data_IF_417675653860
#
_entry.id   IF_417675653860
#
_cell.length_a   1.000
_cell.length_b   1.000
_cell.length_c   1.000
_cell.angle_alpha   90.00
_cell.angle_beta   90.00
_cell.angle_gamma   90.00
#
_symmetry.space_group_name_H-M   'P 1'
#
loop_
_entity.id
_entity.type
_entity.pdbx_description
1 polymer ?
#
# COMPACT_ATOMS: atom_id res chain seq x y z
N UNK A 1 9.24 -9.30 -10.42
CA UNK A 1 8.68 -9.45 -11.65
C UNK A 1 8.04 -8.68 -12.37
N UNK A 2 8.18 -7.83 -13.44
CA UNK A 2 7.23 -6.72 -14.32
C UNK A 2 7.42 -6.95 -15.42
N UNK A 3 6.25 -6.79 -15.77
CA UNK A 3 5.15 -6.93 -17.27
C UNK A 3 5.26 -4.98 -17.74
N UNK A 4 5.76 -4.60 -18.69
CA UNK A 4 5.47 -2.82 -19.34
C UNK A 4 5.36 -3.48 -20.41
N UNK A 5 4.45 -1.78 -20.61
CA UNK A 5 4.50 -1.53 -22.02
C UNK A 5 5.82 -0.60 -22.56
N UNK A 6 5.86 -0.67 -23.29
CA UNK A 6 6.97 0.27 -24.51
C UNK A 6 7.12 1.71 -23.99
N UNK A 7 6.37 2.47 -23.09
CA UNK A 7 5.55 3.57 -22.93
C UNK A 7 5.52 4.07 -21.12
N UNK A 8 5.26 2.93 -20.59
CA UNK A 8 5.17 2.18 -19.46
C UNK A 8 6.83 2.51 -18.31
N UNK A 9 7.42 3.58 -17.74
CA UNK A 9 8.59 3.70 -17.43
C UNK A 9 8.80 2.42 -16.06
N UNK A 10 9.69 1.49 -15.65
CA UNK A 10 10.23 0.62 -15.27
C UNK A 10 9.96 1.26 -13.46
N UNK A 11 9.58 0.21 -12.85
CA UNK A 11 8.82 0.59 -11.23
C UNK A 11 9.15 -1.10 -10.34
N UNK A 12 10.70 -1.63 -11.34
CA UNK A 12 10.85 -2.86 -10.62
C UNK A 12 11.87 -2.69 -9.52
N UNK A 13 11.83 -1.33 -9.27
CA UNK A 13 13.20 -0.88 -8.11
C UNK A 13 11.83 -0.20 -6.90
N UNK A 14 10.66 0.25 -7.51
CA UNK A 14 9.94 0.46 -6.24
C UNK A 14 9.93 -1.09 -6.00
N UNK A 15 9.28 -1.91 -6.56
CA UNK A 15 8.60 -3.54 -6.11
C UNK A 15 9.70 -4.09 -5.64
N UNK A 16 10.87 -3.93 -5.44
CA UNK A 16 12.29 -4.66 -4.70
C UNK A 16 12.13 -3.80 -3.71
N UNK A 17 11.84 -2.42 -3.01
CA UNK A 17 11.99 -1.34 -2.04
C UNK A 17 10.89 -2.40 -1.04
N UNK A 18 9.40 -2.75 -2.02
CA UNK A 18 8.38 -3.01 -1.21
C UNK A 18 8.49 -4.69 -1.01
N UNK A 19 9.56 -5.59 -1.67
CA UNK A 19 9.70 -6.79 -1.49
C UNK A 19 10.81 -6.47 -0.25
N UNK A 20 11.34 -5.60 0.36
CA UNK A 20 12.50 -5.81 1.54
C UNK A 20 11.35 -4.75 2.57
N UNK A 21 10.92 -4.47 2.38
CA UNK A 21 9.99 -3.53 3.31
C UNK A 21 9.12 -4.55 4.06
N UNK A 22 8.55 -5.80 3.13
CA UNK A 22 7.56 -6.79 3.58
C UNK A 22 8.76 -7.94 3.98
N UNK A 23 9.95 -7.76 4.19
CA UNK A 23 11.15 -8.46 5.09
C UNK A 23 11.73 -9.52 3.74
N UNK A 24 11.43 -9.71 2.57
CA UNK A 24 11.70 -10.52 1.81
C UNK A 24 13.23 -10.10 1.23
N UNK A 25 14.20 -11.20 1.17
CA UNK A 25 15.60 -10.92 0.12
C UNK A 25 15.21 -10.99 -1.42
N UNK A 26 15.62 -10.24 -1.90
CA UNK A 26 15.15 -10.50 -3.47
C UNK A 26 17.03 -10.99 -4.26
N UNK A 27 16.54 -12.45 -4.47
CA UNK A 27 17.23 -12.85 -5.21
C UNK A 27 17.36 -12.82 -6.67
N UNK A 28 16.53 -12.14 -7.04
CA UNK A 28 15.92 -12.11 -8.82
C UNK A 28 15.18 -10.80 -9.33
N UNK A 29 15.60 -10.01 -10.21
CA UNK A 29 14.92 -9.53 -10.95
C UNK A 29 14.60 -10.02 -12.36
N UNK A 30 13.22 -9.95 -13.01
CA UNK A 30 13.02 -9.67 -14.54
C UNK A 30 11.82 -9.04 -14.92
N UNK A 31 12.20 -8.44 -15.88
CA UNK A 31 11.45 -7.54 -17.02
C UNK A 31 11.28 -8.01 -18.14
N UNK A 32 9.69 -7.63 -18.35
CA UNK A 32 9.43 -7.85 -19.78
C UNK A 32 8.41 -6.66 -20.71
N UNK A 33 8.63 -6.37 -21.53
CA UNK A 33 8.30 -5.17 -22.48
C UNK A 33 7.24 -6.30 -23.56
N UNK A 34 6.08 -6.43 -22.56
CA UNK A 34 4.85 -6.76 -23.97
C UNK A 34 3.11 -6.10 -23.57
N UNK A 35 2.11 -6.71 -24.05
CA UNK A 35 1.14 -6.79 -24.03
C UNK A 35 0.62 -8.00 -22.86
N UNK A 36 -0.07 -7.74 -21.54
CA UNK A 36 -0.56 -8.74 -20.68
C UNK A 36 -1.10 -10.50 -21.73
N UNK A 37 -0.24 -11.44 -20.82
CA UNK A 37 -0.74 -12.64 -21.21
C UNK A 37 -2.02 -13.28 -20.48
N UNK A 38 -2.97 -13.50 -21.44
CA UNK A 38 -4.14 -14.23 -20.16
C UNK A 38 -4.07 -15.01 -19.90
N UNK A 39 -2.67 -16.47 -20.11
CA UNK A 39 -2.66 -17.30 -19.15
C UNK A 39 -1.77 -16.86 -18.12
N UNK A 40 -0.50 -16.09 -18.10
CA UNK A 40 0.29 -15.94 -17.35
C UNK A 40 0.84 -14.39 -16.83
N UNK A 41 -0.29 -13.16 -17.41
CA UNK A 41 0.70 -12.08 -17.57
C UNK A 41 1.80 -11.75 -18.28
N UNK A 42 3.09 -12.66 -18.36
CA UNK A 42 3.90 -12.64 -19.16
C UNK A 42 4.11 -14.17 -20.19
N UNK A 43 4.95 -14.04 -21.22
CA UNK A 43 5.32 -15.02 -22.59
C UNK A 43 5.62 -16.42 -21.34
N UNK A 44 5.15 -17.48 -22.14
CA UNK A 44 5.47 -18.70 -21.92
C UNK A 44 6.84 -18.72 -21.61
N UNK A 45 7.99 -18.05 -23.06
CA UNK A 45 9.39 -18.32 -22.67
C UNK A 45 9.65 -17.40 -21.31
N UNK A 46 9.25 -16.35 -21.19
CA UNK A 46 9.42 -15.74 -20.04
C UNK A 46 9.52 -16.76 -18.56
N UNK A 47 8.22 -17.69 -18.91
CA UNK A 47 7.55 -18.32 -17.64
C UNK A 47 8.84 -19.27 -17.51
N UNK A 48 9.20 -19.83 -18.50
CA UNK A 48 10.78 -21.33 -18.16
C UNK A 48 11.88 -20.33 -17.88
N UNK A 49 12.06 -19.09 -18.41
CA UNK A 49 13.30 -18.37 -17.34
C UNK A 49 13.04 -18.49 -16.08
N UNK A 50 11.98 -18.12 -15.57
CA UNK A 50 11.81 -17.45 -14.23
C UNK A 50 11.61 -19.13 -13.62
N UNK A 51 11.31 -19.99 -14.10
CA UNK A 51 10.78 -21.59 -13.02
C UNK A 51 12.58 -22.09 -13.45
N UNK A 52 13.73 -21.42 -14.01
CA UNK A 52 14.99 -21.82 -13.75
C UNK A 52 15.58 -20.83 -12.49
N UNK A 53 15.31 -20.28 -12.90
CA UNK A 53 16.15 -18.56 -11.75
C UNK A 53 15.47 -19.35 -10.61
N UNK A 54 14.32 -19.26 -10.29
CA UNK A 54 13.39 -20.15 -9.03
C UNK A 54 14.09 -21.61 -8.65
N UNK A 55 14.95 -21.99 -9.54
CA UNK A 55 15.36 -23.72 -9.22
C UNK A 55 16.95 -23.24 -8.80
N UNK A 56 17.31 -22.15 -9.30
CA UNK A 56 19.42 -21.63 -9.53
C UNK A 56 18.86 -21.04 -8.01
N UNK A 57 18.43 -20.46 -7.48
CA UNK A 57 18.68 -19.14 -6.39
C UNK A 57 17.94 -19.77 -5.03
N UNK A 58 16.92 -20.92 -5.82
CA UNK A 58 15.91 -21.34 -4.08
C UNK A 58 14.97 -20.15 -3.62
N UNK A 59 14.64 -19.21 -4.78
CA UNK A 59 13.36 -18.50 -4.45
C UNK A 59 12.50 -19.35 -3.80
N UNK A 60 11.81 -18.56 -2.76
CA UNK A 60 10.38 -19.06 -2.10
C UNK A 60 8.98 -18.64 -3.07
N UNK A 61 8.83 -17.32 -3.40
CA UNK A 61 7.61 -16.34 -3.57
C UNK A 61 8.41 -15.88 -4.59
N UNK A 62 7.86 -15.63 -5.67
CA UNK A 62 7.46 -14.71 -7.07
C UNK A 62 6.54 -13.85 -6.64
N UNK A 63 7.39 -12.73 -6.92
CA UNK A 63 6.26 -10.97 -6.73
C UNK A 63 5.94 -10.31 -7.94
N UNK A 64 4.89 -10.79 -8.61
CA UNK A 64 4.57 -9.50 -9.63
C UNK A 64 4.80 -7.82 -9.32
N UNK A 65 4.82 -7.07 -9.88
CA UNK A 65 4.39 -5.65 -10.23
C UNK A 65 2.76 -5.45 -10.40
N UNK A 66 2.33 -6.75 -11.57
CA UNK A 66 1.19 -6.39 -12.21
C UNK A 66 0.08 -6.74 -11.45
N UNK A 67 -0.67 -6.48 -11.54
CA UNK A 67 -2.24 -7.42 -11.08
C UNK A 67 -2.03 -8.91 -11.48
N UNK A 68 -2.14 -9.86 -10.86
CA UNK A 68 -2.60 -11.28 -11.34
C UNK A 68 -4.18 -11.73 -10.89
N UNK A 69 -4.67 -12.22 -12.36
CA UNK A 69 -5.80 -13.23 -11.88
C UNK A 69 -5.66 -14.36 -11.08
N UNK A 70 -6.64 -14.78 -10.69
CA UNK A 70 -6.64 -16.15 -9.70
C UNK A 70 -5.75 -17.43 -10.55
N UNK A 71 -6.43 -17.62 -12.24
CA UNK A 71 -5.71 -18.19 -13.34
C UNK A 71 -4.38 -18.15 -13.34
N UNK A 72 -4.10 -16.98 -13.94
CA UNK A 72 -2.64 -16.53 -13.58
C UNK A 72 -1.47 -16.83 -12.82
N UNK A 73 -2.15 -16.30 -11.15
CA UNK A 73 -1.36 -17.04 -10.11
C UNK A 73 -1.05 -18.71 -10.10
N UNK A 74 -1.89 -19.21 -10.51
CA UNK A 74 -2.04 -21.02 -10.22
C UNK A 74 -1.32 -21.44 -11.43
N UNK A 75 -1.70 -21.26 -12.68
CA UNK A 75 -0.77 -21.14 -13.72
C UNK A 75 1.24 -21.07 -13.39
N UNK A 76 1.45 -19.71 -13.05
CA UNK A 76 2.96 -19.05 -12.82
C UNK A 76 3.48 -20.42 -11.62
N UNK A 77 2.50 -20.12 -10.55
CA UNK A 77 2.42 -21.27 -9.54
C UNK A 77 2.61 -22.65 -10.21
N UNK A 78 1.93 -23.63 -10.52
CA UNK A 78 1.94 -24.56 -11.40
C UNK A 78 3.45 -24.77 -12.10
N UNK A 79 3.81 -23.56 -12.95
CA UNK A 79 5.10 -24.26 -13.89
C UNK A 79 6.52 -23.99 -13.08
N UNK A 80 6.45 -22.73 -12.04
CA UNK A 80 7.57 -22.35 -11.64
C UNK A 80 7.91 -23.48 -9.78
N UNK A 81 6.86 -24.04 -9.57
CA UNK A 81 6.78 -24.38 -8.36
C UNK A 81 6.54 -23.62 -6.91
N UNK A 82 5.84 -22.52 -7.04
CA UNK A 82 6.63 -21.89 -5.86
C UNK A 82 5.29 -20.66 -6.20
N UNK A 83 4.90 -19.79 -4.69
CA UNK A 83 3.86 -19.25 -5.19
C UNK A 83 3.94 -17.86 -5.68
N UNK A 84 3.32 -17.25 -6.42
CA UNK A 84 2.90 -16.33 -7.26
C UNK A 84 1.85 -15.00 -6.26
N UNK A 85 2.44 -14.07 -6.21
CA UNK A 85 1.82 -13.09 -5.31
C UNK A 85 1.60 -12.14 -6.12
N UNK A 86 1.05 -10.43 -6.38
CA UNK A 86 0.84 -9.36 -7.08
C UNK A 86 1.00 -8.24 -5.87
N UNK A 87 1.13 -6.74 -6.21
CA UNK A 87 2.01 -5.73 -5.70
C UNK A 87 0.75 -5.75 -4.80
N UNK A 88 -0.33 -5.60 -4.97
CA UNK A 88 -1.70 -5.55 -3.90
C UNK A 88 -1.71 -6.59 -2.78
N UNK A 89 -1.01 -7.67 -2.96
CA UNK A 89 -1.05 -9.19 -2.12
C UNK A 89 0.63 -8.72 -0.81
N UNK A 90 1.51 -8.55 -1.73
CA UNK A 90 2.82 -7.68 -1.04
C UNK A 90 2.21 -6.38 0.03
N UNK A 91 1.93 -5.62 -0.72
CA UNK A 91 1.80 -4.12 0.14
C UNK A 91 0.76 -4.80 1.39
N UNK A 92 -0.33 -5.45 1.30
CA UNK A 92 -1.22 -5.88 2.36
C UNK A 92 -0.04 -6.91 3.67
N UNK A 93 0.77 -7.66 2.87
CA UNK A 93 2.10 -8.01 3.88
C UNK A 93 2.87 -7.36 4.41
N UNK A 94 3.55 -6.24 3.85
CA UNK A 94 3.95 -5.27 4.56
C UNK A 94 3.11 -4.56 5.94
N UNK A 95 1.44 -4.07 5.53
CA UNK A 95 0.85 -3.51 6.44
C UNK A 95 0.59 -4.78 7.62
N UNK A 96 0.11 -6.11 7.12
CA UNK A 96 0.23 -6.49 8.25
C UNK A 96 1.30 -6.72 9.68
N UNK A 97 2.20 -6.85 8.95
CA UNK A 97 3.45 -7.01 9.22
C UNK A 97 3.80 -5.88 10.37
N UNK A 98 3.43 -4.49 9.95
CA UNK A 98 3.39 -3.18 10.44
C UNK A 98 2.35 -3.12 11.50
N UNK A 99 0.83 -3.31 11.24
CA UNK A 99 -0.03 -3.14 11.83
C UNK A 99 0.11 -3.91 13.44
N UNK A 100 -0.01 -2.28 14.16
CA UNK A 100 -0.01 -2.44 15.85
C UNK A 100 -1.24 -2.25 16.56
N UNK A 101 -2.11 -1.71 16.05
CA UNK A 101 -3.27 -1.29 16.46
C UNK A 101 -4.51 -2.41 15.96
N UNK A 102 -5.61 -2.72 17.08
CA UNK A 102 -6.72 -3.61 16.20
C UNK A 102 -6.99 -2.94 15.28
N UNK A 103 -7.24 -1.65 14.98
CA UNK A 103 -7.66 -0.93 13.83
C UNK A 103 -7.59 -1.41 12.51
N UNK A 104 -5.94 -0.77 12.76
CA UNK A 104 -5.42 -1.28 11.53
C UNK A 104 -5.55 -2.98 11.01
N UNK A 105 -5.12 -3.45 11.87
CA UNK A 105 -5.32 -5.07 11.93
C UNK A 105 -6.80 -5.54 11.25
N UNK A 106 -8.01 -4.92 11.87
CA UNK A 106 -9.28 -5.46 11.24
C UNK A 106 -9.41 -4.66 9.77
N UNK A 107 -8.78 -2.99 9.62
CA UNK A 107 -8.27 -3.36 8.19
C UNK A 107 -7.99 -3.55 6.70
N UNK A 108 -6.62 -4.23 7.48
CA UNK A 108 -5.92 -5.16 6.34
C UNK A 108 -6.42 -6.19 6.44
N UNK A 109 -7.59 -7.02 7.61
CA UNK A 109 -8.30 -8.52 7.10
C UNK A 109 -9.42 -7.76 6.22
N UNK A 110 -9.83 -6.48 6.37
CA UNK A 110 -11.47 -6.15 5.75
C UNK A 110 -10.78 -5.96 4.25
N UNK A 111 -9.53 -5.49 3.79
CA UNK A 111 -9.15 -5.12 2.53
C UNK A 111 -8.72 -6.82 1.79
N UNK A 112 -8.40 -7.74 2.66
CA UNK A 112 -7.69 -8.93 2.25
C UNK A 112 -8.74 -9.99 1.90
N UNK A 113 -10.28 -9.39 2.78
CA UNK A 113 -11.25 -10.91 2.58
C UNK A 113 -12.38 -9.96 1.18
N UNK A 114 -11.95 -8.68 1.17
CA UNK A 114 -13.26 -7.75 -0.39
C UNK A 114 -11.76 -8.82 -1.35
N UNK A 115 -10.92 -9.12 -1.38
CA UNK A 115 -9.73 -9.13 -2.54
C UNK A 115 -10.08 -10.59 -2.47
N UNK A 116 -9.93 -11.23 -1.90
CA UNK A 116 -10.49 -12.77 -1.63
C UNK A 116 -12.20 -12.90 -2.47
N UNK A 117 -12.99 -12.29 -2.12
CA UNK A 117 -14.36 -12.41 -2.16
C UNK A 117 -14.50 -12.09 -3.71
N UNK A 118 -13.46 -11.11 -4.47
CA UNK A 118 -13.90 -10.95 -5.74
C UNK A 118 -13.41 -11.93 -6.47
N UNK A 119 -12.09 -12.80 -6.12
CA UNK A 119 -11.41 -13.60 -6.92
C UNK A 119 -12.05 -15.08 -6.53
N UNK A 120 -13.10 -14.84 -5.35
CA UNK A 120 -13.46 -16.39 -4.92
C UNK A 120 -14.09 -17.07 -5.86
N UNK A 121 -15.07 -16.34 -7.03
CA UNK A 121 -15.92 -17.03 -8.23
C UNK A 121 -14.97 -18.23 -9.04
N UNK A 122 -13.80 -17.15 -9.02
CA UNK A 122 -12.80 -17.60 -10.05
C UNK A 122 -12.33 -19.26 -9.74
N UNK A 123 -12.04 -18.82 -8.39
CA UNK A 123 -10.85 -19.66 -7.96
C UNK A 123 -11.91 -21.34 -7.54
N UNK A 124 -13.02 -20.78 -7.46
CA UNK A 124 -14.11 -22.12 -7.83
C UNK A 124 -14.33 -22.78 -8.46
N UNK A 125 -14.25 -21.79 -9.66
CA UNK A 125 -13.93 -22.20 -11.44
C UNK A 125 -12.60 -23.29 -11.83
N UNK A 126 -11.99 -22.94 -11.25
CA UNK A 126 -10.44 -23.93 -11.28
C UNK A 126 -10.30 -25.14 -10.85
N UNK A 127 -11.25 -25.04 -9.35
CA UNK A 127 -11.58 -26.09 -8.73
C UNK A 127 -12.46 -27.21 -9.09
N UNK A 128 -13.54 -26.62 -9.42
CA UNK A 128 -14.53 -27.57 -9.98
C UNK A 128 -13.88 -27.72 -11.19
N UNK A 129 -12.68 -27.52 -12.11
CA UNK A 129 -12.17 -28.22 -13.01
C UNK A 129 -10.78 -29.05 -12.99
N UNK A 130 -10.92 -29.83 -11.62
CA UNK A 130 -9.78 -30.78 -11.36
C UNK A 130 -8.28 -29.42 -11.14
N UNK A 131 -8.20 -28.46 -11.06
CA UNK A 131 -7.06 -27.54 -11.24
C UNK A 131 -6.20 -27.36 -10.30
N UNK A 132 -6.68 -27.48 -8.97
CA UNK A 132 -6.66 -26.75 -7.65
C UNK A 132 -6.26 -28.10 -6.66
N UNK A 133 -5.16 -27.71 -6.14
CA UNK A 133 -4.38 -28.92 -4.74
C UNK A 133 -4.70 -27.97 -3.93
N UNK A 134 -5.87 -28.50 -3.26
CA UNK A 134 -6.42 -27.83 -2.13
C UNK A 134 -7.55 -27.35 -1.76
N UNK A 135 -8.50 -27.63 -3.18
CA UNK A 135 -9.90 -27.47 -3.33
C UNK A 135 -10.62 -28.64 -3.99
N UNK A 136 -9.74 -29.59 -3.78
CA UNK A 136 -10.22 -31.21 -3.81
C UNK A 136 -11.15 -31.50 -2.97
N UNK A 137 -12.82 -31.17 -3.32
CA UNK A 137 -13.87 -32.04 -2.78
C UNK A 137 -14.81 -30.86 -2.72
N UNK A 138 -14.75 -29.66 -2.85
CA UNK A 138 -15.62 -28.67 -2.62
C UNK A 138 -16.96 -28.92 -3.88
N UNK A 139 -17.97 -28.96 -3.27
CA UNK A 139 -19.20 -28.80 -4.10
C UNK A 139 -19.92 -27.81 -4.39
N UNK A 140 -20.73 -27.56 -5.61
CA UNK A 140 -21.46 -26.71 -5.92
C UNK A 140 -21.33 -25.44 -4.59
N UNK A 141 -22.23 -26.10 -4.07
CA UNK A 141 -22.58 -25.83 -2.18
C UNK A 141 -21.81 -25.26 -1.44
N UNK A 142 -20.64 -25.73 -0.98
CA UNK A 142 -19.70 -25.41 -0.72
C UNK A 142 -19.23 -24.33 -0.77
N UNK A 143 -18.82 -23.89 -1.66
CA UNK A 143 -18.99 -22.59 -2.49
C UNK A 143 -19.17 -21.73 -2.11
N UNK A 144 -21.36 -21.67 -1.86
CA UNK A 144 -21.60 -20.91 -1.99
C UNK A 144 -21.81 -20.45 -0.15
N UNK A 145 -21.38 -21.51 -0.05
CA UNK A 145 -21.24 -21.72 1.25
C UNK A 145 -19.99 -20.54 2.04
N UNK A 146 -18.76 -21.08 1.36
CA UNK A 146 -18.14 -20.16 1.72
C UNK A 146 -17.64 -18.73 1.10
N UNK A 147 -18.20 -18.16 0.22
CA UNK A 147 -19.03 -17.59 -0.44
C UNK A 147 -19.88 -16.22 1.06
N UNK A 148 -21.02 -16.80 1.30
CA UNK A 148 -21.83 -16.42 1.99
C UNK A 148 -20.82 -16.00 3.80
N UNK A 149 -20.14 -17.27 3.92
CA UNK A 149 -19.29 -16.93 5.57
C UNK A 149 -18.23 -15.67 5.33
N UNK A 150 -17.72 -15.63 3.65
CA UNK A 150 -16.77 -14.39 3.58
C UNK A 150 -17.73 -12.84 3.94
N UNK A 151 -18.80 -12.89 2.94
CA UNK A 151 -19.61 -12.16 3.14
C UNK A 151 -19.74 -11.54 4.65
N UNK A 152 -19.89 -12.43 5.48
CA UNK A 152 -20.86 -12.51 7.13
C UNK A 152 -19.31 -11.88 7.08
N UNK A 153 -17.90 -12.58 7.72
CA UNK A 153 -16.82 -11.96 8.05
C UNK A 153 -16.89 -10.16 7.83
N UNK A 154 -17.05 -10.03 6.27
CA UNK A 154 -16.66 -8.69 5.98
C UNK A 154 -17.75 -7.66 6.80
N UNK A 155 -19.09 -8.03 6.93
CA UNK A 155 -19.71 -7.36 7.12
C UNK A 155 -19.62 -7.61 9.04
N UNK A 156 -19.19 -8.26 9.82
CA UNK A 156 -18.88 -8.29 11.04
C UNK A 156 -17.28 -7.32 11.46
N UNK A 157 -16.30 -7.56 10.04
CA UNK A 157 -15.31 -6.37 10.46
C UNK A 157 -15.61 -5.11 9.98
N UNK A 158 -16.85 -4.77 9.01
CA UNK A 158 -17.11 -3.37 8.89
C UNK A 158 -18.14 -2.62 10.07
N UNK A 159 -18.92 -3.47 10.80
CA UNK A 159 -19.72 -3.27 11.82
C UNK A 159 -18.74 -2.93 13.27
N UNK A 160 -17.50 -3.46 13.40
CA UNK A 160 -16.49 -3.22 14.33
C UNK A 160 -15.53 -2.18 13.88
N UNK A 161 -15.58 -1.76 12.75
CA UNK A 161 -14.82 -0.23 12.30
C UNK A 161 -15.45 0.53 12.72
N UNK A 162 -16.68 0.36 11.98
CA UNK A 162 -17.67 1.70 12.07
C UNK A 162 -18.22 2.00 13.99
N UNK A 163 -17.74 0.92 14.49
CA UNK A 163 -17.73 1.29 16.08
C UNK A 163 -16.92 2.22 16.38
N UNK A 164 -15.11 1.87 16.08
CA UNK A 164 -14.11 2.53 16.71
C UNK A 164 -14.56 3.94 15.50
N UNK A 165 -14.88 4.00 14.72
CA UNK A 165 -14.64 5.32 14.09
C UNK A 165 -15.54 6.20 14.76
N UNK A 166 -17.02 5.96 15.54
CA UNK A 166 -17.68 6.76 16.12
C UNK A 166 -16.63 7.08 17.43
N UNK A 167 -16.06 6.48 18.37
CA UNK A 167 -15.11 6.76 19.11
C UNK A 167 -13.78 8.07 18.85
N UNK A 168 -13.68 7.57 17.55
CA UNK A 168 -12.49 8.39 17.11
C UNK A 168 -13.12 10.05 16.91
N UNK A 169 -14.62 10.10 16.15
CA UNK A 169 -15.26 11.01 16.29
C UNK A 169 -15.57 12.17 17.25
N UNK A 170 -15.99 11.29 18.53
CA UNK A 170 -15.80 11.86 19.70
C UNK A 170 -14.82 12.67 19.41
N UNK A 171 -13.81 11.60 19.98
CA UNK A 171 -12.28 12.39 20.14
C UNK A 171 -11.64 13.50 19.87
N UNK A 172 -12.23 13.44 18.50
CA UNK A 172 -11.53 14.90 17.75
C UNK A 172 -12.46 16.15 17.60
N UNK A 173 -13.87 15.48 17.87
CA UNK A 173 -14.79 17.05 18.09
C UNK A 173 -14.18 17.19 19.64
N UNK A 174 -13.46 16.71 20.98
CA UNK A 174 -12.89 17.26 22.19
C UNK A 174 -11.43 17.82 21.68
N UNK A 175 -10.91 17.46 20.62
CA UNK A 175 -9.45 18.15 20.00
C UNK A 175 -10.26 19.96 19.42
N UNK A 176 -10.93 19.55 18.47
CA UNK A 176 -11.54 20.51 17.64
C UNK A 176 -11.84 21.88 18.66
N UNK A 177 -12.12 21.79 20.02
CA UNK A 177 -13.07 22.48 21.08
C UNK A 177 -12.04 22.52 21.69
N UNK A 178 -10.37 22.31 21.76
CA UNK A 178 -9.28 22.99 22.15
C UNK A 178 -9.03 24.22 21.51
N UNK A 179 -9.53 24.76 20.22
CA UNK A 179 -8.88 25.23 19.61
C UNK A 179 -7.72 25.68 18.83
N UNK A 180 -7.03 24.32 18.97
CA UNK A 180 -5.63 24.52 17.94
C UNK A 180 -5.35 24.32 16.49
N UNK A 181 -4.87 24.81 16.24
CA UNK A 181 -5.13 25.02 14.38
C UNK A 181 -3.95 23.29 14.46
N UNK A 182 -4.81 22.46 12.99
CA UNK A 182 -4.35 21.11 12.82
C UNK A 182 -3.55 21.09 11.54
N UNK A 183 -2.50 20.29 11.16
CA UNK A 183 -1.20 20.46 9.67
C UNK A 183 -1.22 18.82 10.06
N UNK A 184 -1.42 18.21 8.80
CA UNK A 184 -1.31 16.85 8.10
C UNK A 184 -0.17 16.69 7.87
N UNK A 185 0.45 15.65 8.04
CA UNK A 185 2.05 15.44 6.71
C UNK A 185 1.43 14.94 6.10
N UNK A 186 1.61 15.01 4.55
CA UNK A 186 1.21 14.23 3.36
C UNK A 186 2.62 13.87 2.53
N UNK A 187 2.38 12.69 1.76
CA UNK A 187 3.34 12.61 0.98
C UNK A 187 4.03 11.20 0.46
N UNK A 188 4.61 10.98 -0.46
CA UNK A 188 5.05 9.73 -0.92
C UNK A 188 5.74 8.87 0.29
N UNK A 189 5.69 7.52 0.53
CA UNK A 189 6.61 6.90 1.29
C UNK A 189 7.71 7.17 0.84
N UNK A 190 8.84 7.09 2.34
CA UNK A 190 10.39 7.36 2.48
C UNK A 190 10.19 8.69 1.99
N UNK A 191 9.24 9.74 1.74
CA UNK A 191 9.49 10.99 1.13
C UNK A 191 9.99 11.76 2.91
N UNK A 192 10.25 11.41 4.14
CA UNK A 192 10.87 11.78 5.32
C UNK A 192 9.94 12.36 6.05
N UNK A 193 8.52 11.78 5.85
CA UNK A 193 7.44 12.54 6.76
C UNK A 193 7.83 12.00 8.19
N UNK A 194 8.07 10.90 8.47
CA UNK A 194 7.97 10.73 10.16
C UNK A 194 9.33 11.35 10.43
N UNK A 195 10.45 11.48 9.66
CA UNK A 195 11.64 11.90 10.18
C UNK A 195 11.23 13.87 10.10
N UNK A 196 10.32 14.41 9.74
CA UNK A 196 9.90 15.45 9.69
C UNK A 196 9.22 15.80 11.26
N UNK A 197 8.43 15.20 11.01
CA UNK A 197 7.72 14.56 12.34
C UNK A 197 8.32 14.67 13.77
N UNK A 198 9.16 13.22 13.84
CA UNK A 198 10.51 13.70 15.25
C UNK A 198 11.15 14.89 15.11
N UNK A 199 11.54 15.43 13.69
CA UNK A 199 11.89 16.91 14.27
C UNK A 199 11.22 18.02 14.75
N UNK A 200 10.33 18.00 14.22
CA UNK A 200 9.14 18.97 14.49
C UNK A 200 8.48 18.58 15.80
N UNK A 201 8.35 16.94 16.66
CA UNK A 201 7.69 16.93 18.13
C UNK A 201 9.18 16.79 18.80
N UNK A 202 10.11 17.00 18.71
CA UNK A 202 11.14 16.74 19.52
C UNK A 202 11.50 14.86 20.11
N UNK A 203 10.38 14.46 19.57
CA UNK A 203 10.10 12.95 19.99
C UNK A 203 11.38 11.78 19.36
N UNK A 204 11.85 10.47 19.72
CA UNK A 204 12.37 9.86 19.18
C UNK A 204 11.52 8.90 18.53
N UNK A 205 10.61 8.88 17.45
CA UNK A 205 10.11 8.17 16.55
C UNK A 205 11.11 7.72 15.55
N UNK A 206 11.28 5.76 15.60
CA UNK A 206 12.52 5.37 14.79
C UNK A 206 11.83 5.54 13.14
N UNK A 207 13.25 6.09 12.65
CA UNK A 207 13.05 6.36 11.48
C UNK A 207 13.84 4.91 10.59
N UNK A 208 12.93 4.73 10.05
CA UNK A 208 13.42 3.34 9.24
C UNK A 208 13.16 3.66 7.37
N UNK A 209 14.21 3.23 7.01
CA UNK A 209 14.16 3.54 5.12
C UNK A 209 13.25 2.69 4.72
N UNK A 210 12.46 1.60 5.49
CA UNK A 210 11.84 1.25 4.63
C UNK A 210 10.00 1.32 4.23
N UNK A 211 9.73 1.05 3.59
CA UNK A 211 8.35 1.52 3.06
C UNK A 211 7.06 1.58 4.04
N UNK A 212 6.26 2.27 4.03
CA UNK A 212 5.04 2.13 5.14
C UNK A 212 5.23 2.41 6.79
N UNK A 213 6.39 3.28 7.25
CA UNK A 213 6.69 3.39 8.58
C UNK A 213 5.49 3.69 9.53
N UNK A 214 4.60 4.57 9.10
CA UNK A 214 3.48 5.00 9.79
C UNK A 214 2.60 4.36 9.04
N UNK A 215 1.62 3.32 9.89
CA UNK A 215 0.54 2.90 9.84
C UNK A 215 -0.66 3.14 10.68
N UNK A 216 -0.05 3.66 11.80
CA UNK A 216 -1.42 4.66 12.70
C UNK A 216 -1.06 5.66 12.42
N UNK A 217 -1.71 6.55 12.34
CA UNK A 217 -1.72 8.27 12.45
C UNK A 217 -1.66 8.42 13.97
N UNK A 218 -0.25 9.37 14.08
CA UNK A 218 0.37 10.22 15.33
C UNK A 218 0.20 11.09 15.76
N UNK A 219 -0.90 11.83 16.45
CA UNK A 219 -0.65 13.27 16.61
C UNK A 219 -0.22 14.01 17.76
N UNK A 220 0.48 15.07 17.63
CA UNK A 220 1.37 15.34 18.87
C UNK A 220 1.03 17.14 18.62
N UNK A 221 0.86 17.52 19.90
CA UNK A 221 1.37 18.99 20.11
C UNK A 221 2.44 19.54 19.75
N UNK A 222 2.58 20.25 19.07
CA UNK A 222 3.68 21.18 18.74
C UNK A 222 3.37 22.78 18.87
N UNK A 223 4.73 22.83 19.45
CA UNK A 223 4.79 25.03 19.56
C UNK A 223 5.67 25.56 18.80
N UNK A 224 5.02 26.22 17.55
CA UNK A 224 5.73 26.89 16.81
C UNK A 224 5.70 28.74 16.97
N UNK A 225 6.60 29.62 17.09
CA UNK A 225 6.28 30.98 17.56
C UNK A 225 5.21 31.49 18.14
N UNK A 226 5.09 30.54 19.40
CA UNK A 226 4.39 30.80 20.48
C UNK A 226 3.22 30.11 20.38
N UNK A 227 2.37 29.58 19.15
CA UNK A 227 1.39 29.57 19.06
C UNK A 227 1.52 27.70 19.13
N UNK A 228 0.49 27.29 19.24
CA UNK A 228 0.10 25.85 19.48
C UNK A 228 -0.46 24.97 18.20
N UNK A 229 0.29 24.30 17.85
CA UNK A 229 -0.79 22.71 16.62
C UNK A 229 -0.74 21.50 16.87
N UNK A 230 -1.87 20.93 15.90
CA UNK A 230 -1.85 19.64 16.65
C UNK A 230 -1.36 19.03 15.02
N UNK A 231 -0.07 18.88 14.97
CA UNK A 231 0.89 17.73 14.19
C UNK A 231 0.52 16.42 14.12
N UNK A 232 -0.20 15.65 12.54
CA UNK A 232 -0.36 14.80 12.64
C UNK A 232 0.96 14.16 11.25
N UNK A 233 1.38 12.44 12.17
CA UNK A 233 2.01 11.65 11.04
C UNK A 233 0.64 11.13 10.11
N UNK A 234 0.82 10.32 8.79
CA UNK A 234 0.07 9.89 8.01
C UNK A 234 0.46 8.76 7.66
N UNK A 235 -0.47 8.12 6.55
CA UNK A 235 0.27 6.92 6.13
C UNK A 235 0.70 7.31 4.47
N UNK A 236 2.14 6.84 4.20
CA UNK A 236 2.27 7.06 3.03
C UNK A 236 1.68 6.96 1.56
N UNK A 237 1.92 7.38 0.92
CA UNK A 237 1.07 7.76 -0.52
C UNK A 237 2.47 6.24 -1.31
N UNK A 238 1.47 5.46 -2.09
CA UNK A 238 2.33 4.61 -3.24
C UNK A 238 1.65 4.70 -4.44
N UNK A 239 2.44 4.89 -5.34
CA UNK A 239 1.86 4.65 -7.32
C UNK A 239 1.01 3.27 -6.80
N UNK A 240 0.00 3.24 -7.67
CA UNK A 240 -1.11 2.32 -8.13
C UNK A 240 -1.34 1.92 -6.40
N UNK A 241 -1.93 2.61 -5.66
CA UNK A 241 -3.00 2.15 -4.21
C UNK A 241 -4.40 1.65 -4.85
N UNK A 242 -4.58 0.37 -4.55
CA UNK A 242 -5.93 0.40 -4.76
C UNK A 242 -7.18 0.53 -4.06
N UNK A 243 -8.12 0.95 -5.04
CA UNK A 243 -9.12 1.40 -4.07
C UNK A 243 -10.01 1.23 -2.89
N UNK A 244 -10.06 -0.42 -2.76
CA UNK A 244 -9.95 -1.15 -1.73
C UNK A 244 -9.09 -1.12 -0.52
N UNK A 245 -8.08 -0.27 -1.01
CA UNK A 245 -6.98 -0.08 0.46
C UNK A 245 -7.31 1.19 0.63
N UNK A 246 -7.03 1.99 -0.11
CA UNK A 246 -7.50 3.37 0.30
C UNK A 246 -9.37 3.83 1.23
N UNK A 247 -9.60 2.86 0.85
CA UNK A 247 -10.92 2.26 1.54
C UNK A 247 -10.65 2.00 2.49
N UNK A 248 -9.89 0.96 3.15
CA UNK A 248 -9.51 0.56 4.28
C UNK A 248 -8.98 1.39 5.09
N UNK A 249 -8.01 1.80 4.52
CA UNK A 249 -6.94 2.89 5.00
C UNK A 249 -8.07 4.44 4.79
N UNK A 250 -9.19 4.05 5.24
CA UNK A 250 -10.15 5.64 4.94
C UNK A 250 -9.96 6.56 6.07
N UNK A 251 -10.00 6.10 7.46
CA UNK A 251 -10.26 6.26 8.85
C UNK A 251 -9.02 7.14 8.94
N UNK A 252 -7.50 6.16 8.34
CA UNK A 252 -6.23 6.73 8.78
C UNK A 252 -5.93 8.17 7.81
N UNK A 253 -6.21 8.29 6.43
CA UNK A 253 -6.38 9.58 5.49
C UNK A 253 -7.27 10.21 5.70
N UNK A 254 -8.39 9.99 6.78
CA UNK A 254 -9.05 10.66 7.24
C UNK A 254 -9.03 11.59 7.84
N UNK A 255 -8.39 11.89 8.79
CA UNK A 255 -7.39 13.18 9.19
C UNK A 255 -6.59 13.97 8.74
N UNK A 256 -5.92 13.63 7.28
CA UNK A 256 -6.07 14.74 6.29
C UNK A 256 -6.58 15.43 6.18
N UNK A 257 -8.12 14.98 5.78
CA UNK A 257 -9.14 15.52 5.34
C UNK A 257 -9.58 16.25 6.39
N UNK A 258 -9.37 16.17 7.43
CA UNK A 258 -9.81 17.57 8.45
C UNK A 258 -8.78 18.43 9.22
N UNK A 259 -7.62 18.87 8.49
CA UNK A 259 -6.59 19.56 8.50
C UNK A 259 -7.16 21.01 7.82
N UNK A 260 -6.45 21.47 8.96
CA UNK A 260 -6.29 23.24 8.64
C UNK A 260 -5.46 23.65 7.55
N UNK A 261 -4.27 22.72 7.52
CA UNK A 261 -2.98 22.35 6.87
C UNK A 261 -2.42 21.27 6.07
N UNK A 262 -2.19 20.96 5.28
CA UNK A 262 -1.64 19.84 4.57
C UNK A 262 0.05 20.59 4.14
N UNK A 263 0.94 19.54 4.93
CA UNK A 263 2.23 19.76 4.84
C UNK A 263 2.64 18.68 3.62
N UNK A 264 2.61 19.08 2.54
CA UNK A 264 3.11 17.83 1.41
C UNK A 264 4.76 17.58 1.07
N UNK A 265 5.40 16.42 1.63
CA UNK A 265 6.66 17.00 1.68
C UNK A 265 7.19 15.50 0.76
N UNK A 266 8.04 16.17 0.02
CA UNK A 266 8.87 15.75 -1.50
C UNK A 266 9.87 15.50 -1.29
N UNK A 267 10.14 14.04 -1.49
CA UNK A 267 12.09 13.94 -1.87
C UNK A 267 12.17 14.55 -3.09
N UNK A 268 13.50 15.35 -2.62
CA UNK A 268 14.24 16.10 -3.96
C UNK A 268 15.57 15.49 -4.29
N UNK A 269 15.69 14.40 -3.31
CA UNK A 269 17.08 13.81 -4.09
C UNK A 269 16.59 12.96 -5.47
N UNK A 270 15.45 12.69 -5.72
CA UNK A 270 15.34 11.88 -7.20
C UNK A 270 15.15 12.44 -8.31
N UNK A 271 15.49 11.88 -9.48
CA UNK A 271 15.34 12.67 -10.27
C UNK A 271 14.06 13.27 -10.74
N UNK A 272 14.21 14.37 -11.46
CA UNK A 272 12.72 16.00 -11.37
C UNK A 272 11.96 14.65 -12.22
N UNK A 273 11.92 13.76 -13.23
CA UNK A 273 10.58 13.40 -13.74
C UNK A 273 10.36 12.55 -12.81
N UNK A 274 10.77 11.93 -11.53
CA UNK A 274 10.33 11.21 -10.36
C UNK A 274 10.07 11.60 -9.34
N UNK A 275 10.43 12.93 -9.32
CA UNK A 275 9.52 14.05 -8.28
C UNK A 275 8.07 14.21 -8.67
N UNK A 276 8.08 14.99 -10.34
CA UNK A 276 6.86 15.05 -11.05
C UNK A 276 5.93 14.08 -10.61
N UNK A 277 6.03 13.03 -11.06
CA UNK A 277 5.56 11.38 -10.93
C UNK A 277 4.81 11.18 -9.59
N UNK A 278 5.64 11.52 -8.54
CA UNK A 278 5.43 11.20 -7.17
C UNK A 278 4.80 12.23 -6.64
N UNK A 279 4.88 13.58 -6.93
CA UNK A 279 3.93 14.78 -6.83
C UNK A 279 2.34 14.37 -7.05
N UNK A 280 2.04 13.94 -8.68
CA UNK A 280 1.16 13.98 -9.11
C UNK A 280 0.13 12.87 -8.44
N UNK A 281 1.13 11.61 -8.10
CA UNK A 281 0.10 10.56 -7.59
C UNK A 281 -0.36 11.05 -5.87
N UNK A 282 0.60 11.73 -5.03
CA UNK A 282 0.17 12.81 -4.01
C UNK A 282 -1.17 13.54 -4.12
N UNK A 283 -1.40 14.40 -5.18
CA UNK A 283 -2.70 15.30 -5.39
C UNK A 283 -3.57 14.14 -5.22
N UNK A 284 -3.25 13.45 -6.53
CA UNK A 284 -4.63 12.78 -7.00
C UNK A 284 -5.07 11.96 -5.74
N UNK A 285 -4.35 11.88 -4.86
CA UNK A 285 -4.44 10.93 -3.79
C UNK A 285 -5.46 11.48 -3.13
N UNK A 286 -5.06 12.94 -2.87
CA UNK A 286 -5.33 13.79 -1.71
C UNK A 286 -6.82 14.62 -2.34
N UNK A 287 -7.21 14.54 -3.86
CA UNK A 287 -8.46 14.88 -3.88
C UNK A 287 -9.07 13.62 -4.01
N UNK A 288 -8.56 12.82 -4.43
CA UNK A 288 -9.47 11.27 -4.24
C UNK A 288 -10.17 10.98 -2.66
N UNK A 289 -9.60 11.56 -1.66
CA UNK A 289 -9.73 11.35 -0.54
C UNK A 289 -11.04 12.24 0.25
N UNK A 290 -11.07 13.33 -0.87
CA UNK A 290 -11.96 14.67 -0.60
C UNK A 290 -11.18 15.76 -0.22
N UNK A 291 -9.71 15.65 0.61
CA UNK A 291 -9.29 16.73 0.72
C UNK A 291 -8.79 18.02 -0.13
N UNK A 292 -9.28 18.01 -1.59
CA UNK A 292 -8.87 19.21 -2.32
C UNK A 292 -9.02 20.58 -1.95
N UNK A 293 -9.61 21.03 -0.72
CA UNK A 293 -9.76 22.33 -0.58
C UNK A 293 -9.13 22.33 0.97
N UNK A 294 -8.17 21.87 0.70
CA UNK A 294 -7.53 22.34 2.13
C UNK A 294 -5.93 23.00 1.39
N UNK A 295 -5.62 24.44 2.18
CA UNK A 295 -4.49 24.90 1.48
C UNK A 295 -3.20 23.77 1.98
N UNK A 296 -2.33 23.52 0.61
CA UNK A 296 -1.45 22.78 0.67
C UNK A 296 -0.02 23.81 0.48
N UNK A 297 1.17 23.13 1.72
CA UNK A 297 2.41 23.77 1.28
C UNK A 297 3.14 22.79 1.04
N UNK A 298 4.31 22.78 0.13
CA UNK A 298 4.82 21.75 -0.32
C UNK A 298 6.22 21.85 0.25
N UNK A 299 7.09 21.08 1.35
CA UNK A 299 8.33 20.63 1.87
C UNK A 299 9.32 20.02 0.94
N UNK A 300 10.11 20.64 0.43
CA UNK A 300 11.25 19.89 -0.30
C UNK A 300 12.24 19.23 0.85
N UNK A 301 12.53 18.28 0.92
CA UNK A 301 12.77 17.15 2.13
C UNK A 301 14.10 16.32 1.08
N UNK A 302 14.72 15.98 1.82
CA UNK A 302 16.60 14.86 1.77
C UNK A 302 17.09 16.28 0.87
N UNK A 303 16.97 17.91 1.26
CA UNK A 303 18.05 19.23 0.40
C UNK A 303 19.21 18.17 0.83
N UNK A 304 19.91 17.46 1.49
CA UNK A 304 21.75 17.53 2.19
C UNK A 304 21.96 16.45 1.00
N UNK A 305 21.29 15.50 0.16
CA UNK A 305 21.47 14.66 -0.44
C UNK A 305 21.85 15.27 -1.91
N UNK A 306 21.61 16.38 -1.92
CA UNK A 306 21.38 17.13 -3.67
C UNK A 306 22.58 18.36 -3.42
N UNK A 307 23.15 19.33 -4.59
CA UNK A 307 24.01 19.99 -4.98
C UNK A 307 23.34 21.21 -4.81
N UNK A 308 23.81 22.47 -4.13
CA UNK A 308 23.52 23.68 -4.24
C UNK A 308 22.83 24.31 -5.50
N UNK A 309 23.27 24.09 -7.15
CA UNK A 309 22.93 24.37 -8.16
C UNK A 309 21.54 23.23 -8.60
N UNK A 310 21.19 22.38 -7.93
CA UNK A 310 20.39 21.16 -8.29
C UNK A 310 19.12 21.93 -7.87
N UNK A 311 19.29 22.39 -6.72
CA UNK A 311 18.40 23.31 -5.34
C UNK A 311 17.42 24.29 -5.89
N UNK A 312 18.41 25.04 -6.87
CA UNK A 312 18.08 26.28 -7.63
C UNK A 312 17.28 26.71 -8.24
#
# INVERSE_FOLDING_TARGET
MQRRKPNEPSTIDELKSLAESAGYTVVGKVEQVRAPDPRYQVGYGKIKEIAELVKATGAQKIIFDNFLRPVQAYNIAKETGVEAIDRFQLILEIFARRASTTEAKLQIQLARLKYELTRAKEKVRLAKMGEQPGFMGLGAYEVDVYYETVKRQIQTITEKLRKIRRKRLLHRERRAELGFPSISLAGYTNAGKSSLFTALTEEEVPVDNALFTTLSTTTRLVKFSRKKFLLTDTVGFIDRLPITLIEAFRSTLEETIYSDLILLVVDVSELPATIEKKLKVCLETIDRIGASGIPIITALNKIDLISKEELQ
#
